data_IF_237299799173
#
_entry.id   IF_237299799173
#
_cell.length_a   1.000
_cell.length_b   1.000
_cell.length_c   1.000
_cell.angle_alpha   90.00
_cell.angle_beta   90.00
_cell.angle_gamma   90.00
#
_symmetry.space_group_name_H-M   'P 1'
#
loop_
_entity.id
_entity.type
_entity.pdbx_description
1 polymer ?
#
# COMPACT_ATOMS: atom_id res chain seq x y z
N UNK A 1 2.87 -10.08 1.25
CA UNK A 1 2.47 -8.66 1.35
C UNK A 1 3.33 -8.42 2.54
N UNK A 2 3.70 -6.54 2.37
CA UNK A 2 4.43 -5.77 3.49
C UNK A 2 3.54 -5.30 4.27
N UNK A 3 3.81 -4.11 5.02
CA UNK A 3 2.82 -3.23 5.78
C UNK A 3 3.87 -1.77 5.99
N UNK A 4 3.36 -0.97 5.49
CA UNK A 4 3.79 0.37 5.89
C UNK A 4 5.20 0.28 4.83
N UNK A 5 5.40 0.12 4.12
CA UNK A 5 6.88 0.33 3.45
C UNK A 5 6.72 0.83 2.07
N UNK A 6 7.61 1.97 1.50
CA UNK A 6 7.86 2.50 0.66
C UNK A 6 8.27 2.00 -0.09
N UNK A 7 7.96 2.41 -1.61
CA UNK A 7 8.65 1.35 -2.60
C UNK A 7 10.20 1.59 -2.80
N UNK A 8 10.66 2.59 -2.75
CA UNK A 8 12.15 2.60 -2.89
C UNK A 8 13.10 2.11 -1.63
N UNK A 9 12.09 1.37 -0.46
CA UNK A 9 12.56 0.79 0.77
C UNK A 9 13.28 -0.75 0.44
N UNK A 10 13.63 -0.82 -0.73
CA UNK A 10 13.57 -2.65 -1.25
C UNK A 10 15.21 -2.22 -2.30
N UNK A 11 15.96 -3.58 -2.37
CA UNK A 11 17.38 -3.41 -2.71
C UNK A 11 17.23 -3.45 -4.27
N UNK A 12 16.49 -4.12 -4.68
CA UNK A 12 15.87 -4.20 -6.24
C UNK A 12 15.01 -2.78 -6.86
N UNK A 13 14.85 -2.26 -5.88
CA UNK A 13 13.85 -0.54 -5.97
C UNK A 13 15.06 0.43 -5.94
N UNK A 14 16.33 -0.24 -5.48
CA UNK A 14 17.52 1.30 -5.46
C UNK A 14 17.55 1.59 -4.08
N UNK A 15 16.89 0.86 -3.09
CA UNK A 15 17.63 1.62 -1.51
C UNK A 15 19.05 1.01 -1.59
N UNK A 16 19.88 1.86 -1.58
CA UNK A 16 21.38 1.04 -1.16
C UNK A 16 22.02 0.81 0.05
N UNK A 17 21.45 1.03 1.02
CA UNK A 17 20.94 0.52 2.28
C UNK A 17 20.38 -0.55 3.26
N UNK A 18 19.36 -0.62 2.65
CA UNK A 18 18.47 -1.92 2.86
C UNK A 18 18.56 -3.43 2.30
N UNK A 19 18.86 -3.95 3.03
CA UNK A 19 19.24 -5.91 3.16
C UNK A 19 17.83 -6.54 2.41
N UNK A 20 17.55 -6.53 1.40
CA UNK A 20 16.30 -7.45 1.24
C UNK A 20 16.61 -8.45 -0.10
N UNK A 21 17.49 -9.29 0.63
CA UNK A 21 18.48 -10.26 -0.57
C UNK A 21 17.22 -12.22 -1.13
N UNK A 22 16.30 -11.83 -0.17
CA UNK A 22 14.92 -12.82 -0.42
C UNK A 22 14.38 -12.49 -1.62
N UNK A 23 13.95 -10.96 -1.87
CA UNK A 23 13.07 -9.87 -2.53
C UNK A 23 13.52 -10.16 -3.89
N UNK A 24 15.10 -9.47 -3.54
CA UNK A 24 15.98 -9.06 -4.56
C UNK A 24 16.06 -10.60 -5.76
N UNK A 25 16.34 -11.78 -5.06
CA UNK A 25 16.33 -12.83 -5.56
C UNK A 25 14.94 -13.12 -6.55
N UNK A 26 13.83 -12.83 -5.21
CA UNK A 26 12.74 -12.92 -6.44
C UNK A 26 12.77 -12.44 -7.80
N UNK A 27 12.81 -11.11 -7.28
CA UNK A 27 13.16 -10.40 -9.18
C UNK A 27 13.77 -10.77 -9.99
N UNK A 28 15.27 -11.24 -9.55
CA UNK A 28 16.16 -11.68 -10.79
C UNK A 28 15.44 -13.12 -10.96
N UNK A 29 14.70 -13.61 -10.59
CA UNK A 29 13.63 -15.03 -11.10
C UNK A 29 12.61 -14.48 -11.63
N UNK A 30 11.87 -13.67 -11.91
CA UNK A 30 10.63 -12.89 -11.94
C UNK A 30 10.51 -11.45 -12.87
N UNK A 31 9.99 -10.84 -12.60
CA UNK A 31 9.65 -9.42 -13.23
C UNK A 31 8.80 -8.32 -12.11
N UNK A 32 9.54 -7.51 -11.90
CA UNK A 32 9.75 -6.28 -11.10
C UNK A 32 8.16 -4.99 -11.99
N UNK A 33 7.44 -5.12 -11.27
CA UNK A 33 6.63 -4.06 -11.76
C UNK A 33 7.04 -2.72 -11.25
N UNK A 34 7.61 -1.73 -11.99
CA UNK A 34 8.26 -0.34 -11.93
C UNK A 34 7.00 0.53 -11.39
N UNK A 35 6.27 0.13 -12.09
CA UNK A 35 5.12 1.05 -12.37
C UNK A 35 3.48 0.59 -11.32
N UNK A 36 3.68 0.15 -10.21
CA UNK A 36 2.64 -0.54 -9.47
C UNK A 36 2.17 0.46 -8.54
N UNK A 37 1.00 0.86 -8.35
CA UNK A 37 0.21 2.20 -7.47
C UNK A 37 -1.02 1.24 -6.52
N UNK A 38 -0.90 1.73 -5.31
CA UNK A 38 -1.93 1.38 -4.35
C UNK A 38 -3.36 2.32 -4.36
N UNK A 39 -4.41 1.92 -4.16
CA UNK A 39 -5.80 2.96 -4.46
C UNK A 39 -5.78 3.66 -3.22
N UNK A 40 -5.29 3.57 -2.27
CA UNK A 40 -5.34 4.15 -0.82
C UNK A 40 -3.99 4.13 -0.55
N UNK A 41 -3.44 5.08 0.47
CA UNK A 41 -2.32 5.23 1.43
C UNK A 41 -2.48 4.81 2.82
N UNK A 42 -3.62 3.76 3.18
CA UNK A 42 -3.54 3.33 4.17
C UNK A 42 -4.39 2.00 4.19
N UNK A 43 -3.92 1.31 5.32
CA UNK A 43 -3.68 -0.25 5.45
C UNK A 43 -5.26 -1.27 5.20
N UNK A 44 -6.49 -0.75 5.90
CA UNK A 44 -8.02 -1.70 5.78
C UNK A 44 -8.59 -0.92 4.56
N UNK A 45 -8.65 0.75 4.00
CA UNK A 45 -9.03 0.74 2.62
C UNK A 45 -8.34 0.11 1.28
N UNK A 46 -7.13 -0.01 1.72
CA UNK A 46 -6.16 -0.58 0.78
C UNK A 46 -6.20 -2.17 0.42
N UNK A 47 -6.62 -2.87 1.73
CA UNK A 47 -6.65 -4.33 1.64
C UNK A 47 -7.76 -4.89 1.31
N UNK A 48 -9.31 -3.98 1.61
CA UNK A 48 -10.06 -4.25 1.25
C UNK A 48 -10.48 -3.44 -0.21
N UNK A 49 -9.42 -2.29 -0.88
CA UNK A 49 -9.85 -2.89 -2.50
C UNK A 49 -8.69 -3.85 -2.98
N UNK A 50 -7.83 -4.23 -2.83
CA UNK A 50 -7.20 -5.51 -2.70
C UNK A 50 -7.62 -6.42 -3.32
N UNK A 51 -8.23 -6.77 -2.04
CA UNK A 51 -9.22 -7.93 -2.39
C UNK A 51 -10.27 -7.96 -2.79
N UNK A 52 -11.00 -7.10 -3.14
CA UNK A 52 -12.34 -6.47 -3.93
C UNK A 52 -12.01 -6.46 -5.47
N UNK A 53 -10.85 -5.94 -5.56
CA UNK A 53 -10.69 -5.07 -7.01
C UNK A 53 -11.54 -3.87 -7.78
N UNK A 54 -12.08 -3.68 -6.59
CA UNK A 54 -13.05 -2.46 -6.87
C UNK A 54 -11.94 -1.00 -5.65
N UNK A 55 -12.55 0.52 -6.18
CA UNK A 55 -11.63 1.15 -5.41
C UNK A 55 -12.66 1.37 -3.81
N UNK A 56 -11.79 2.04 -2.74
CA UNK A 56 -12.55 2.30 -1.97
C UNK A 56 -13.54 3.47 -1.28
N UNK A 57 -14.12 4.39 -2.15
CA UNK A 57 -15.33 4.73 -2.25
C UNK A 57 -16.42 3.53 -2.24
N UNK A 58 -15.99 2.85 -4.02
CA UNK A 58 -16.85 2.44 -4.38
C UNK A 58 -17.25 0.95 -3.41
N UNK A 59 -16.06 0.28 -3.04
CA UNK A 59 -16.69 -0.57 -2.38
C UNK A 59 -17.43 -0.22 -0.74
N UNK A 60 -17.17 1.16 -0.31
CA UNK A 60 -17.93 1.48 0.83
C UNK A 60 -16.97 1.86 2.22
N UNK A 61 -15.24 0.85 2.09
CA UNK A 61 -14.29 1.16 2.95
C UNK A 61 -13.66 2.24 2.40
N UNK A 62 -13.78 3.46 2.30
CA UNK A 62 -12.84 4.45 1.91
C UNK A 62 -12.14 5.23 3.61
N UNK A 63 -12.62 5.06 4.85
CA UNK A 63 -12.15 5.17 5.72
C UNK A 63 -11.05 4.21 6.57
N UNK A 64 -10.15 4.53 7.19
CA UNK A 64 -9.82 3.35 7.70
C UNK A 64 -10.31 2.71 8.83
N UNK A 65 -10.56 1.47 8.75
CA UNK A 65 -10.96 0.64 10.22
C UNK A 65 -12.78 0.64 9.65
N UNK A 66 -12.84 1.03 8.21
CA UNK A 66 -14.24 0.80 7.75
C UNK A 66 -14.07 -0.99 7.21
N UNK A 67 -15.77 -1.53 6.79
CA UNK A 67 -16.68 -2.15 6.40
C UNK A 67 -17.17 -1.55 4.90
N UNK A 68 -16.42 -3.03 3.33
CA UNK A 68 -17.41 -2.75 2.66
C UNK A 68 -19.33 -2.53 2.52
N UNK A 69 -19.48 -2.15 1.78
CA UNK A 69 -20.75 -2.89 1.03
C UNK A 69 -21.18 -4.00 1.26
N UNK A 70 -22.97 -4.04 1.53
CA UNK A 70 -23.23 -5.70 1.60
C UNK A 70 -23.21 -6.05 0.25
N UNK A 71 -22.48 -7.24 0.25
CA UNK A 71 -23.05 -7.56 -1.46
C UNK A 71 -21.88 -7.98 -1.95
N UNK A 72 -20.73 -6.99 -1.39
CA UNK A 72 -19.50 -6.64 -2.16
C UNK A 72 -18.68 -8.42 -2.12
N UNK A 73 -18.35 -8.95 -2.90
CA UNK A 73 -17.45 -9.80 -3.47
C UNK A 73 -15.89 -9.92 -3.26
N UNK A 74 -15.07 -10.67 -3.08
CA UNK A 74 -13.54 -10.59 -2.45
C UNK A 74 -13.22 -11.92 -3.11
N UNK A 75 -11.73 -12.05 -2.92
CA UNK A 75 -10.94 -12.78 -4.06
C UNK A 75 -11.56 -14.00 -3.50
N UNK A 76 -12.09 -14.78 -2.12
CA UNK A 76 -12.05 -16.26 -1.63
C UNK A 76 -13.56 -16.12 -2.58
N UNK A 77 -14.29 -15.23 -3.16
CA UNK A 77 -15.67 -15.79 -3.29
C UNK A 77 -15.46 -15.85 -4.75
N UNK A 78 -14.53 -15.42 -5.93
CA UNK A 78 -14.08 -15.74 -7.01
C UNK A 78 -13.76 -17.15 -7.45
N UNK A 79 -12.28 -17.35 -6.77
CA UNK A 79 -11.54 -18.51 -6.92
C UNK A 79 -12.28 -20.08 -6.18
N UNK A 80 -12.85 -19.41 -5.28
CA UNK A 80 -13.95 -20.96 -4.43
C UNK A 80 -14.69 -21.70 -5.69
N UNK A 81 -15.27 -21.10 -6.35
CA UNK A 81 -16.25 -22.09 -7.25
C UNK A 81 -15.24 -22.63 -8.40
N UNK A 82 -13.96 -21.99 -8.82
CA UNK A 82 -13.07 -22.71 -9.33
C UNK A 82 -12.23 -23.53 -8.72
N UNK A 83 -12.91 -24.13 -7.89
CA UNK A 83 -12.61 -25.09 -6.47
C UNK A 83 -10.93 -24.92 -5.79
N UNK A 84 -10.71 -23.76 -5.77
CA UNK A 84 -9.52 -23.14 -5.12
C UNK A 84 -9.87 -23.54 -3.43
N UNK A 85 -8.87 -23.41 -2.78
CA UNK A 85 -8.87 -23.37 -1.45
C UNK A 85 -8.07 -22.20 -1.20
N UNK A 86 -8.67 -21.10 -0.52
CA UNK A 86 -8.27 -19.24 0.13
C UNK A 86 -8.05 -18.89 1.31
N UNK A 87 -6.55 -18.86 1.65
CA UNK A 87 -6.20 -18.63 2.75
C UNK A 87 -5.58 -17.21 3.02
N UNK A 88 -5.36 -16.99 4.34
CA UNK A 88 -4.80 -15.71 4.95
C UNK A 88 -3.87 -16.09 5.88
N UNK A 89 -2.60 -15.62 6.22
CA UNK A 89 -2.13 -16.01 7.36
C UNK A 89 -1.40 -14.34 7.63
N UNK A 90 -1.57 -14.02 8.80
CA UNK A 90 -0.77 -13.00 9.15
C UNK A 90 -2.09 -12.00 9.46
N UNK A 91 -1.50 -10.54 9.22
CA UNK A 91 -2.43 -9.54 9.11
C UNK A 91 -3.84 -9.40 9.08
N UNK A 92 -4.67 -9.45 9.37
CA UNK A 92 -5.80 -9.20 8.94
C UNK A 92 -6.55 -7.66 9.12
N UNK A 93 -7.46 -6.73 8.05
CA UNK A 93 -7.66 -5.68 8.53
C UNK A 93 -9.07 -5.27 7.34
N UNK A 94 -9.45 -6.23 6.63
CA UNK A 94 -10.49 -6.21 6.42
C UNK A 94 -11.96 -6.68 7.31
N UNK A 95 -13.16 -5.78 6.38
CA UNK A 95 -14.79 -6.28 7.60
C UNK A 95 -15.43 -5.77 6.09
N UNK A 96 -16.94 -6.84 6.33
CA UNK A 96 -16.62 -7.71 7.67
C UNK A 96 -16.54 -9.11 6.90
N UNK A 97 -16.27 -9.76 8.09
CA UNK A 97 -15.80 -11.59 7.68
C UNK A 97 -16.43 -12.43 6.78
N UNK A 98 -17.92 -11.75 6.41
CA UNK A 98 -18.77 -12.29 5.01
C UNK A 98 -18.34 -11.86 3.93
N UNK A 99 -17.86 -10.95 3.92
CA UNK A 99 -17.65 -10.32 2.78
C UNK A 99 -16.30 -10.86 2.07
N UNK A 100 -15.25 -11.40 3.49
CA UNK A 100 -13.81 -11.78 2.94
C UNK A 100 -13.76 -13.18 3.50
N UNK A 101 -14.56 -14.14 3.30
CA UNK A 101 -14.53 -15.22 3.49
C UNK A 101 -13.29 -16.53 3.77
N UNK A 102 -12.13 -15.45 3.94
CA UNK A 102 -11.07 -16.07 4.26
C UNK A 102 -10.77 -17.70 4.80
N UNK A 103 -9.96 -18.48 4.89
CA UNK A 103 -9.76 -19.80 5.66
C UNK A 103 -8.84 -18.98 6.18
N UNK A 104 -8.88 -18.62 8.00
CA UNK A 104 -7.86 -17.78 8.80
C UNK A 104 -6.99 -18.93 9.37
N UNK A 105 -5.38 -18.59 9.40
CA UNK A 105 -4.85 -19.36 9.74
C UNK A 105 -3.97 -18.90 10.74
N UNK A 106 -4.31 -17.73 11.44
CA UNK A 106 -3.75 -17.20 12.39
C UNK A 106 -2.76 -15.86 12.00
N UNK A 107 -2.05 -15.58 12.92
CA UNK A 107 -1.10 -14.24 12.83
C UNK A 107 -1.74 -13.16 14.20
N UNK A 108 -1.13 -11.81 14.00
CA UNK A 108 -1.26 -10.86 14.68
C UNK A 108 -1.83 -9.75 13.62
N UNK A 109 -2.72 -8.88 14.24
CA UNK A 109 -2.48 -7.40 13.70
C UNK A 109 -2.43 -6.11 14.90
N UNK A 110 -0.95 -5.64 14.21
CA UNK A 110 -0.66 -4.58 14.90
C UNK A 110 -0.95 -4.37 16.09
N UNK A 111 -0.14 -5.32 17.37
CA UNK A 111 -0.48 -5.80 18.39
C UNK A 111 0.72 -4.80 19.19
N UNK A 112 1.46 -3.96 18.48
CA UNK A 112 2.45 -3.13 18.92
C UNK A 112 3.62 -3.73 19.09
N UNK A 113 3.95 -5.12 18.19
CA UNK A 113 5.26 -5.97 19.45
C UNK A 113 5.58 -6.70 20.56
N UNK A 114 3.93 -6.80 20.77
CA UNK A 114 3.71 -7.55 21.79
C UNK A 114 3.97 -9.13 21.46
N UNK A 115 3.83 -9.56 20.16
CA UNK A 115 3.65 -10.73 19.61
C UNK A 115 5.27 -11.71 19.68
N UNK A 116 5.63 -12.77 20.52
CA UNK A 116 6.58 -12.91 19.49
C UNK A 116 7.03 -13.37 18.52
N UNK A 117 8.06 -13.30 18.56
CA UNK A 117 8.59 -12.82 16.90
C UNK A 117 8.61 -14.74 16.20
N UNK A 118 8.10 -14.32 15.06
CA UNK A 118 7.69 -16.11 14.56
C UNK A 118 5.76 -15.83 14.57
N UNK A 119 5.32 -15.25 15.65
CA UNK A 119 3.96 -15.79 16.38
C UNK A 119 2.92 -14.77 15.29
N UNK A 120 3.70 -13.98 14.81
CA UNK A 120 3.01 -12.63 14.31
C UNK A 120 2.53 -13.21 12.94
N UNK A 121 3.39 -14.28 12.65
CA UNK A 121 3.30 -14.81 10.89
C UNK A 121 3.46 -16.37 10.94
N UNK A 122 2.42 -16.95 11.91
CA UNK A 122 2.83 -18.43 12.13
C UNK A 122 2.71 -19.16 10.59
N UNK A 123 4.19 -19.46 9.80
CA UNK A 123 4.78 -19.81 8.63
C UNK A 123 4.04 -21.54 8.89
N UNK A 124 4.20 -22.56 9.79
CA UNK A 124 3.75 -23.65 10.23
C UNK A 124 2.43 -23.75 9.76
N UNK A 125 1.71 -23.14 9.60
CA UNK A 125 0.15 -23.20 9.45
C UNK A 125 0.16 -22.77 7.97
N UNK A 126 0.24 -21.79 7.25
CA UNK A 126 0.76 -22.13 6.16
C UNK A 126 1.37 -22.97 5.35
N UNK A 127 1.87 -23.50 5.82
CA UNK A 127 3.10 -24.78 5.45
C UNK A 127 1.91 -26.01 5.48
N UNK A 128 0.73 -26.13 6.42
CA UNK A 128 -0.49 -26.90 6.88
C UNK A 128 -1.07 -26.76 5.65
N UNK A 129 -1.77 -25.50 5.63
CA UNK A 129 -2.46 -25.08 4.77
C UNK A 129 -2.08 -25.14 3.25
N UNK A 130 -1.05 -25.24 2.70
CA UNK A 130 -0.79 -25.29 1.30
C UNK A 130 -0.42 -26.83 1.02
N UNK A 131 -0.01 -27.83 2.05
CA UNK A 131 0.40 -29.55 2.40
C UNK A 131 -1.18 -29.71 2.03
N UNK A 132 -2.12 -29.63 2.70
CA UNK A 132 -3.40 -30.37 2.56
C UNK A 132 -3.85 -30.45 1.33
N UNK A 133 -4.97 -32.03 1.37
CA UNK A 133 -5.39 -32.41 0.16
C UNK A 133 -4.86 -32.10 -1.32
N UNK A 134 -3.91 -32.48 -1.10
CA UNK A 134 -2.73 -33.08 -2.41
C UNK A 134 -3.05 -32.70 -3.98
N UNK A 135 -4.12 -32.34 -4.16
CA UNK A 135 -4.23 -32.16 -5.59
C UNK A 135 -5.48 -30.82 -5.62
N UNK A 136 -5.72 -29.96 -5.00
CA UNK A 136 -6.62 -29.06 -4.61
C UNK A 136 -5.40 -28.06 -4.63
N UNK A 137 -5.86 -27.00 -6.09
CA UNK A 137 -5.58 -25.87 -6.02
C UNK A 137 -5.86 -25.10 -4.84
N UNK A 138 -4.83 -24.10 -4.78
CA UNK A 138 -4.59 -23.06 -3.49
C UNK A 138 -4.61 -21.70 -3.60
N UNK A 139 -4.86 -20.23 -3.00
CA UNK A 139 -4.24 -19.20 -3.07
C UNK A 139 -4.64 -18.63 -1.62
N UNK A 140 -2.72 -18.32 -1.40
CA UNK A 140 -2.91 -18.24 -0.03
C UNK A 140 -2.03 -16.60 -0.02
N UNK A 141 -2.78 -15.78 0.86
CA UNK A 141 -2.28 -14.69 0.88
C UNK A 141 -1.61 -14.80 2.62
N UNK A 142 -0.18 -13.75 2.46
CA UNK A 142 0.68 -14.09 3.62
C UNK A 142 0.94 -12.61 3.40
N UNK A 143 0.52 -11.97 4.77
CA UNK A 143 0.53 -11.05 5.33
C UNK A 143 1.34 -10.24 6.39
N UNK A 144 2.39 -10.02 6.27
CA UNK A 144 3.24 -9.81 7.17
C UNK A 144 2.53 -8.61 8.28
N UNK A 145 2.70 -8.50 9.43
CA UNK A 145 2.98 -6.84 9.72
C UNK A 145 4.03 -6.06 9.60
N UNK A 146 5.18 -6.30 9.28
CA UNK A 146 6.03 -5.19 9.31
C UNK A 146 6.76 -4.95 7.53
N UNK A 147 6.96 -3.92 7.57
CA UNK A 147 7.66 -3.12 8.64
C UNK A 147 6.58 -2.04 9.60
N UNK A 148 5.55 -2.34 10.20
CA UNK A 148 4.47 -1.16 10.17
C UNK A 148 4.96 -1.20 11.67
N UNK A 149 5.06 -0.19 12.43
CA UNK A 149 5.21 0.31 13.77
C UNK A 149 4.90 -0.32 14.73
N UNK A 150 5.21 -0.38 16.09
CA UNK A 150 7.01 0.30 16.28
C UNK A 150 7.95 -0.50 15.73
N UNK A 151 8.63 0.03 15.27
CA UNK A 151 9.96 -0.78 14.88
C UNK A 151 10.86 -1.25 15.77
N UNK A 152 10.57 -2.67 16.22
CA UNK A 152 10.94 -3.43 17.55
C UNK A 152 11.92 -4.75 16.73
N UNK A 153 11.87 -5.29 15.88
CA UNK A 153 12.24 -6.69 14.81
C UNK A 153 13.33 -6.66 13.78
N UNK A 154 14.21 -7.22 13.80
CA UNK A 154 15.61 -7.51 13.32
C UNK A 154 16.53 -7.04 13.81
N UNK A 155 17.84 -6.60 13.51
CA UNK A 155 19.36 -6.51 14.02
C UNK A 155 19.24 -4.85 13.45
N UNK A 156 18.85 -3.94 14.52
CA UNK A 156 19.32 -2.13 13.94
C UNK A 156 20.51 -2.23 13.96
N UNK A 157 21.74 -3.11 14.32
CA UNK A 157 23.16 -2.91 14.23
C UNK A 157 23.88 -2.90 13.32
N UNK A 158 23.45 -3.35 12.41
CA UNK A 158 23.68 -3.90 10.72
C UNK A 158 23.42 -2.16 10.45
N UNK A 159 22.50 -1.75 10.54
CA UNK A 159 22.33 0.04 10.10
C UNK A 159 22.73 0.90 11.07
N UNK A 160 23.88 1.35 11.13
CA UNK A 160 24.69 2.27 11.54
C UNK A 160 23.59 3.49 11.49
N UNK A 161 23.44 4.04 11.86
CA UNK A 161 22.39 5.21 12.21
C UNK A 161 23.19 6.60 11.10
N UNK A 162 24.69 6.63 11.37
CA UNK A 162 25.40 8.28 10.41
C UNK A 162 25.78 7.38 9.03
N UNK A 163 25.94 6.43 9.48
CA UNK A 163 25.58 5.75 7.67
C UNK A 163 24.84 5.67 6.92
N UNK A 164 23.60 5.43 6.96
CA UNK A 164 22.36 5.52 6.24
C UNK A 164 22.42 6.93 5.35
N UNK A 165 22.20 6.80 4.13
CA UNK A 165 21.76 7.74 2.86
C UNK A 165 19.95 8.38 3.56
N UNK A 166 19.95 9.22 3.67
CA UNK A 166 18.61 9.94 4.40
C UNK A 166 17.77 9.83 2.69
N UNK A 167 16.50 9.56 2.50
CA UNK A 167 15.88 10.11 1.67
C UNK A 167 15.80 11.61 1.04
N UNK A 168 15.53 12.06 -0.35
CA UNK A 168 15.56 13.54 0.06
C UNK A 168 14.40 14.33 0.47
N UNK A 169 13.26 13.42 0.25
CA UNK A 169 12.09 14.25 1.38
C UNK A 169 12.01 14.35 2.37
N UNK A 170 12.84 13.81 3.19
CA UNK A 170 12.62 13.79 4.36
C UNK A 170 14.28 15.03 4.74
N UNK A 171 13.95 15.33 5.99
CA UNK A 171 14.81 16.26 6.94
C UNK A 171 15.77 15.31 7.78
N UNK A 172 16.77 15.43 7.10
CA UNK A 172 17.61 14.81 8.09
C UNK A 172 17.82 15.47 9.33
N UNK A 173 17.79 14.31 10.24
CA UNK A 173 17.66 14.49 12.15
C UNK A 173 18.71 13.46 12.52
N UNK A 174 18.88 13.12 13.62
CA UNK A 174 19.70 12.34 14.23
C UNK A 174 18.57 11.16 14.80
N UNK A 175 17.33 12.17 15.11
CA UNK A 175 15.98 11.20 15.67
C UNK A 175 15.38 10.43 13.91
N UNK A 176 15.91 10.44 12.88
CA UNK A 176 14.67 10.20 11.57
C UNK A 176 16.14 8.97 11.43
N UNK A 177 17.52 9.58 11.30
CA UNK A 177 18.74 8.19 11.11
C UNK A 177 18.50 6.92 12.37
N UNK A 178 18.29 7.19 13.25
CA UNK A 178 17.63 6.80 14.52
C UNK A 178 16.67 5.39 13.88
N UNK A 179 15.36 6.09 13.25
CA UNK A 179 14.10 5.85 13.36
C UNK A 179 14.32 4.88 11.81
N UNK A 180 15.40 5.01 10.61
CA UNK A 180 15.59 4.56 10.07
C UNK A 180 16.58 3.27 10.17
N UNK A 181 17.02 3.04 11.00
CA UNK A 181 18.14 2.37 11.08
C UNK A 181 17.34 1.15 11.98
N UNK A 182 16.34 1.35 12.92
CA UNK A 182 14.96 0.42 13.16
C UNK A 182 14.25 0.23 11.89
N UNK A 183 13.72 0.89 11.17
CA UNK A 183 12.73 0.30 10.13
C UNK A 183 13.81 0.00 9.06
N UNK A 184 15.31 -0.34 8.56
CA UNK A 184 15.90 -0.96 7.67
C UNK A 184 15.74 -2.68 8.77
N UNK A 185 15.98 -2.59 9.82
CA UNK A 185 15.97 -4.20 10.37
C UNK A 185 14.88 -4.69 10.36
N UNK A 186 13.50 -4.27 10.21
CA UNK A 186 12.85 -4.61 9.94
C UNK A 186 12.10 -5.05 8.68
N UNK A 187 12.63 -4.11 7.59
CA UNK A 187 11.92 -5.06 6.35
C UNK A 187 13.09 -5.76 6.10
N UNK A 188 14.51 -6.27 6.65
CA UNK A 188 15.61 -7.08 6.75
C UNK A 188 14.53 -8.44 7.08
N UNK A 189 14.10 -8.27 8.60
CA UNK A 189 12.89 -9.27 9.18
C UNK A 189 12.05 -9.84 8.46
N UNK A 190 10.74 -9.09 7.48
CA UNK A 190 9.92 -9.24 6.67
C UNK A 190 10.84 -9.58 5.26
N UNK A 191 12.18 -9.34 5.11
CA UNK A 191 12.46 -10.38 3.85
C UNK A 191 12.99 -11.65 3.59
N UNK A 192 13.37 -12.03 5.27
CA UNK A 192 13.32 -13.54 5.78
C UNK A 192 12.42 -14.47 6.10
N UNK A 193 11.15 -13.39 5.99
CA UNK A 193 9.57 -14.07 5.78
C UNK A 193 9.04 -14.38 4.90
N UNK A 194 9.94 -13.76 3.41
CA UNK A 194 9.80 -14.03 2.15
C UNK A 194 10.80 -14.96 1.90
N UNK A 195 11.79 -15.19 2.33
CA UNK A 195 12.43 -16.37 2.13
C UNK A 195 12.35 -17.80 3.00
N UNK A 196 11.83 -17.66 4.31
CA UNK A 196 10.72 -18.85 4.44
C UNK A 196 9.70 -18.97 3.86
N UNK A 197 8.74 -18.30 3.13
CA UNK A 197 8.06 -18.85 2.26
C UNK A 197 8.39 -19.58 0.74
N UNK A 198 9.36 -19.33 0.63
CA UNK A 198 10.26 -19.23 -0.88
C UNK A 198 10.92 -21.05 -0.35
N UNK A 199 11.50 -21.52 0.44
CA UNK A 199 11.98 -22.58 1.04
C UNK A 199 10.70 -23.39 1.33
N UNK A 200 9.94 -23.10 2.27
CA UNK A 200 8.73 -23.91 1.82
C UNK A 200 7.94 -24.57 0.90
N UNK A 201 8.15 -23.51 -0.20
CA UNK A 201 7.44 -24.16 -1.29
C UNK A 201 8.57 -25.27 -2.05
N UNK A 202 9.76 -24.63 -1.82
CA UNK A 202 11.33 -25.73 -2.39
C UNK A 202 10.89 -26.88 -1.76
N UNK A 203 10.72 -26.90 -0.68
CA UNK A 203 10.50 -28.43 0.68
C UNK A 203 9.38 -29.39 0.01
N UNK A 204 8.41 -28.76 -0.33
CA UNK A 204 7.00 -29.29 -0.69
C UNK A 204 6.85 -29.21 -2.05
N UNK A 205 8.10 -29.02 -3.25
CA UNK A 205 7.98 -29.06 -4.32
C UNK A 205 6.99 -28.76 -5.45
N UNK A 206 6.57 -27.36 -4.55
CA UNK A 206 5.41 -26.59 -5.25
C UNK A 206 6.22 -25.19 -5.78
N UNK A 207 7.61 -25.21 -5.72
CA UNK A 207 7.94 -23.74 -6.12
C UNK A 207 8.14 -23.11 -7.98
N UNK A 208 7.99 -24.64 -8.51
CA UNK A 208 7.99 -24.23 -9.83
C UNK A 208 6.53 -24.26 -10.41
N UNK A 209 5.62 -24.57 -9.92
CA UNK A 209 3.83 -24.95 -10.24
C UNK A 209 3.43 -23.58 -9.69
N UNK A 210 4.31 -22.64 -8.66
CA UNK A 210 3.05 -21.66 -7.98
C UNK A 210 3.73 -20.10 -8.69
N UNK A 211 2.44 -19.55 -8.75
CA UNK A 211 2.78 -17.64 -8.96
C UNK A 211 2.60 -16.81 -7.82
N UNK A 212 4.09 -16.35 -7.64
CA UNK A 212 4.40 -15.56 -6.02
C UNK A 212 4.77 -13.90 -6.98
N UNK A 213 3.24 -13.28 -5.80
CA UNK A 213 3.05 -11.85 -6.49
C UNK A 213 3.58 -11.30 -4.84
N UNK A 214 4.69 -10.60 -4.70
CA UNK A 214 4.82 -9.83 -3.63
C UNK A 214 4.70 -8.65 -3.79
N UNK A 215 4.16 -7.58 -2.74
CA UNK A 215 3.77 -6.20 -2.73
C UNK A 215 4.56 -5.35 -1.65
N UNK A 216 5.04 -4.47 -1.68
CA UNK A 216 4.88 -3.72 -0.81
C UNK A 216 2.94 -3.14 -0.34
N UNK A 217 2.85 -2.63 0.92
CA UNK A 217 1.29 -2.13 0.91
C UNK A 217 1.65 -0.64 0.38
N UNK A 218 1.46 0.37 1.16
CA UNK A 218 1.49 1.41 1.25
C UNK A 218 2.88 1.83 1.93
N UNK A 219 3.06 3.15 1.45
CA UNK A 219 4.11 4.06 2.20
C UNK A 219 4.47 3.83 3.66
N UNK A 220 5.83 3.72 4.06
CA UNK A 220 6.29 3.92 5.04
C UNK A 220 5.21 5.23 6.27
N UNK A 221 5.40 4.85 7.35
CA UNK A 221 4.76 5.73 8.46
C UNK A 221 5.91 7.01 8.72
N UNK A 222 6.78 7.14 7.67
CA UNK A 222 7.44 8.40 7.82
C UNK A 222 6.56 9.55 7.06
N UNK A 223 7.08 10.77 7.26
CA UNK A 223 5.76 11.89 6.95
C UNK A 223 6.34 12.00 5.19
N UNK A 224 5.03 12.09 4.28
CA UNK A 224 4.93 12.14 3.05
C UNK A 224 4.53 10.38 2.46
N UNK A 225 4.74 9.61 3.44
CA UNK A 225 4.63 8.24 2.94
C UNK A 225 2.80 7.80 3.25
N UNK A 226 2.97 6.88 4.14
CA UNK A 226 1.31 6.20 4.20
C UNK A 226 0.22 8.13 4.64
N UNK A 227 -1.04 7.68 4.45
CA UNK A 227 -1.62 8.62 4.77
C UNK A 227 -1.99 9.58 4.03
N UNK A 228 -0.90 9.96 2.67
CA UNK A 228 -0.67 10.40 1.79
C UNK A 228 -0.64 10.41 0.41
N UNK A 229 -0.94 10.96 -0.58
CA UNK A 229 -1.41 10.84 -1.95
C UNK A 229 0.02 10.90 -3.20
N UNK A 230 0.77 11.80 -2.01
CA UNK A 230 2.51 11.32 -2.60
C UNK A 230 2.37 10.06 -3.16
N UNK A 231 3.83 10.34 -4.17
CA UNK A 231 4.24 9.13 -4.77
C UNK A 231 4.64 7.98 -4.08
N UNK A 232 5.49 8.36 -2.91
CA UNK A 232 6.08 7.70 -1.53
C UNK A 232 4.92 6.98 -0.74
N UNK A 233 3.45 7.50 -1.22
CA UNK A 233 2.44 7.17 -0.09
C UNK A 233 1.48 6.30 -0.84
N UNK A 234 1.69 5.91 -2.48
CA UNK A 234 1.10 5.67 -3.23
C UNK A 234 1.32 4.35 -4.08
N UNK A 235 2.76 5.02 -4.72
CA UNK A 235 3.74 3.96 -5.18
C UNK A 235 4.53 2.88 -4.64
N UNK A 236 4.10 1.22 -5.41
CA UNK A 236 4.04 -0.11 -4.66
C UNK A 236 5.57 -0.25 -5.23
N UNK A 237 6.34 -1.27 -4.71
CA UNK A 237 7.25 -2.31 -4.74
C UNK A 237 6.36 -3.40 -5.00
N UNK A 238 6.67 -4.06 -6.25
CA UNK A 238 6.01 -4.97 -6.83
C UNK A 238 7.05 -5.98 -7.43
N UNK A 239 6.89 -7.42 -7.47
CA UNK A 239 7.44 -8.35 -7.88
C UNK A 239 6.74 -10.12 -8.19
N UNK A 240 6.73 -10.00 -9.71
CA UNK A 240 6.47 -11.67 -10.14
C UNK A 240 6.76 -12.57 -10.23
N UNK A 241 7.33 -13.31 -9.68
CA UNK A 241 7.71 -15.34 -10.09
C UNK A 241 6.60 -15.81 -10.31
N UNK A 242 7.13 -16.22 -11.75
CA UNK A 242 6.47 -17.83 -12.19
C UNK A 242 7.08 -18.45 -13.15
N UNK A 243 8.09 -19.65 -12.67
CA UNK A 243 8.82 -20.26 -13.24
C UNK A 243 7.90 -20.59 -14.98
N UNK A 244 9.14 -20.87 -16.16
CA UNK A 244 8.50 -20.99 -17.48
C UNK A 244 7.78 -20.38 -17.99
N UNK A 245 7.21 -19.16 -17.36
CA UNK A 245 5.99 -18.04 -18.13
C UNK A 245 6.38 -16.97 -17.86
N UNK A 246 6.92 -16.60 -16.78
CA UNK A 246 7.83 -14.97 -16.95
C UNK A 246 9.00 -15.32 -17.17
N UNK A 247 10.05 -14.40 -18.33
CA UNK A 247 11.25 -14.09 -18.38
C UNK A 247 11.71 -13.66 -17.22
N UNK A 248 12.54 -14.48 -16.73
CA UNK A 248 13.53 -13.80 -15.32
C UNK A 248 14.59 -12.21 -15.74
N UNK A 249 14.18 -12.00 -15.05
CA UNK A 249 15.50 -10.74 -14.42
C UNK A 249 14.55 -9.36 -15.01
N UNK A 250 13.25 -9.62 -15.70
CA UNK A 250 12.64 -8.40 -16.92
C UNK A 250 12.04 -7.59 -15.91
N UNK A 251 11.83 -6.42 -16.23
CA UNK A 251 10.82 -5.59 -15.82
C UNK A 251 9.69 -5.05 -16.85
N UNK A 252 8.49 -4.40 -16.31
CA UNK A 252 7.68 -3.70 -17.10
C UNK A 252 7.30 -2.40 -16.41
N UNK A 253 7.15 -0.94 -17.37
CA UNK A 253 6.82 0.09 -17.40
C UNK A 253 5.03 0.29 -17.03
N UNK A 254 4.14 -0.76 -17.60
CA UNK A 254 2.68 -0.94 -17.54
C UNK A 254 2.32 -0.29 -16.14
N UNK A 255 1.54 0.56 -16.14
CA UNK A 255 0.73 0.88 -15.31
C UNK A 255 -0.46 0.42 -14.07
N UNK A 256 0.11 -0.14 -13.09
CA UNK A 256 -0.92 -1.22 -12.63
C UNK A 256 -1.25 -0.38 -11.77
N UNK A 257 -2.61 -0.98 -11.14
CA UNK A 257 -3.40 -0.76 -9.63
C UNK A 257 -3.51 -2.05 -9.12
N UNK A 258 -3.13 -1.68 -7.60
CA UNK A 258 -3.81 -2.76 -6.78
C UNK A 258 -5.14 -3.74 -6.97
N UNK A 259 -6.14 -2.59 -7.80
CA UNK A 259 -7.83 -3.09 -7.93
C UNK A 259 -7.43 -3.85 -9.07
N UNK A 260 -6.07 -4.38 -10.12
CA UNK A 260 -6.28 -5.36 -11.08
C UNK A 260 -5.54 -6.86 -10.49
N UNK A 261 -5.16 -6.99 -9.25
CA UNK A 261 -4.88 -7.87 -8.43
C UNK A 261 -6.33 -8.78 -8.79
N UNK A 262 -7.49 -8.92 -8.05
CA UNK A 262 -8.24 -9.93 -8.45
C UNK A 262 -8.93 -10.25 -9.43
N UNK A 263 -8.88 -9.21 -10.48
CA UNK A 263 -9.15 -9.99 -12.06
C UNK A 263 -7.82 -10.63 -12.76
N UNK A 264 -6.72 -10.54 -12.21
CA UNK A 264 -5.97 -11.19 -12.67
C UNK A 264 -5.76 -12.81 -12.05
N UNK A 265 -6.06 -12.99 -10.70
CA UNK A 265 -5.51 -14.62 -10.28
C UNK A 265 -6.95 -15.06 -10.48
N UNK A 266 -8.21 -14.22 -10.93
CA UNK A 266 -9.43 -14.79 -11.40
C UNK A 266 -8.96 -15.36 -12.63
N UNK A 267 -8.06 -14.67 -13.88
CA UNK A 267 -8.07 -15.06 -14.89
C UNK A 267 -7.12 -16.29 -14.88
N UNK A 268 -5.80 -16.07 -13.74
CA UNK A 268 -4.86 -17.32 -13.46
C UNK A 268 -5.51 -18.28 -13.20
N UNK A 269 -6.65 -18.60 -12.70
CA UNK A 269 -6.96 -19.70 -12.17
C UNK A 269 -8.37 -20.28 -13.08
N UNK A 270 -8.07 -19.72 -14.35
CA UNK A 270 -9.36 -19.97 -15.44
C UNK A 270 -10.70 -19.28 -15.48
N UNK A 271 -10.94 -19.03 -14.58
CA UNK A 271 -12.22 -17.73 -14.18
C UNK A 271 -12.26 -16.72 -15.56
N UNK A 272 -13.24 -16.12 -16.12
CA UNK A 272 -13.52 -14.72 -16.67
C UNK A 272 -13.45 -13.80 -15.85
N UNK A 273 -12.99 -12.57 -15.83
CA UNK A 273 -13.46 -11.06 -15.19
C UNK A 273 -14.49 -10.42 -16.24
N UNK A 274 -15.44 -10.39 -15.39
CA UNK A 274 -16.81 -9.66 -15.91
C UNK A 274 -16.39 -8.44 -15.80
N UNK A 275 -16.42 -7.46 -16.99
CA UNK A 275 -15.70 -6.08 -17.30
C UNK A 275 -16.87 -5.18 -16.64
N UNK A 276 -18.12 -5.56 -15.63
CA UNK A 276 -18.96 -4.49 -15.06
C UNK A 276 -18.37 -5.19 -13.44
N UNK A 277 -18.16 -6.00 -13.07
CA UNK A 277 -17.50 -6.99 -11.74
C UNK A 277 -16.48 -6.17 -11.11
N UNK A 278 -15.69 -5.44 -11.70
CA UNK A 278 -13.97 -4.93 -11.10
C UNK A 278 -13.99 -3.55 -11.70
N UNK A 279 -13.24 -2.50 -10.45
CA UNK A 279 -13.00 -1.59 -11.00
C UNK A 279 -11.45 -1.51 -11.79
N UNK A 280 -10.91 -2.86 -11.54
CA UNK A 280 -9.85 -3.17 -12.15
C UNK A 280 -9.78 -4.04 -13.13
N UNK A 281 -8.74 -4.74 -14.12
CA UNK A 281 -8.28 -5.10 -15.44
C UNK A 281 -7.54 -6.28 -15.15
N UNK A 282 -7.33 -7.65 -15.60
CA UNK A 282 -5.98 -8.46 -15.64
C UNK A 282 -4.99 -7.91 -16.00
N UNK A 283 -4.16 -7.85 -15.19
CA UNK A 283 -2.90 -7.30 -16.22
C UNK A 283 -2.12 -9.00 -16.29
N UNK A 284 -2.72 -10.07 -16.74
CA UNK A 284 -1.89 -11.26 -17.36
C UNK A 284 -1.38 -10.98 -18.80
N UNK A 285 -1.59 -10.56 -19.64
CA UNK A 285 -1.05 -10.13 -21.11
C UNK A 285 0.39 -9.76 -20.58
N UNK A 286 0.47 -8.23 -19.76
CA UNK A 286 1.79 -7.98 -19.48
C UNK A 286 2.44 -8.90 -18.50
N UNK A 287 2.39 -9.83 -17.48
CA UNK A 287 3.23 -10.74 -17.30
C UNK A 287 3.89 -11.75 -17.73
N UNK A 288 3.10 -12.01 -19.38
CA UNK A 288 3.25 -13.16 -20.00
C UNK A 288 3.92 -12.33 -21.49
N UNK A 289 3.98 -10.76 -21.15
CA UNK A 289 5.39 -10.36 -21.98
C UNK A 289 4.30 -9.77 -23.43
N UNK A 290 3.07 -10.20 -23.47
CA UNK A 290 2.04 -9.74 -24.43
C UNK A 290 1.72 -8.34 -24.44
N UNK A 291 1.88 -7.67 -23.53
CA UNK A 291 1.10 -6.03 -23.77
C UNK A 291 2.49 -5.29 -22.79
N UNK A 292 2.76 -4.39 -23.51
CA UNK A 292 3.58 -3.03 -22.94
C UNK A 292 2.79 -2.06 -21.75
N UNK A 293 1.14 -1.98 -22.47
CA UNK A 293 0.84 -0.55 -21.42
C UNK A 293 -0.75 -1.52 -21.30
N UNK A 294 -0.68 -1.07 -19.91
CA UNK A 294 -2.49 -1.53 -19.19
C UNK A 294 -3.56 -0.59 -18.65
N UNK A 295 -2.99 0.20 -18.18
CA UNK A 295 -3.79 1.72 -17.71
C UNK A 295 -3.04 2.77 -17.92
N UNK A 296 -3.96 4.19 -18.63
CA UNK A 296 -3.48 5.35 -18.87
C UNK A 296 -3.01 6.14 -17.83
N UNK A 297 -4.07 6.07 -16.63
CA UNK A 297 -4.54 6.31 -15.69
C UNK A 297 -4.78 5.21 -14.50
N UNK A 298 -4.05 5.38 -13.04
CA UNK A 298 -4.27 5.00 -11.86
C UNK A 298 -4.93 6.00 -11.11
N UNK A 299 -5.74 5.43 -10.30
CA UNK A 299 -6.11 6.90 -8.80
C UNK A 299 -6.05 6.18 -7.70
N UNK A 300 -6.01 7.02 -6.64
CA UNK A 300 -5.56 7.16 -5.14
C UNK A 300 -6.93 8.09 -4.27
N UNK A 301 -7.31 7.43 -2.97
CA UNK A 301 -7.91 8.09 -2.41
C UNK A 301 -7.55 8.16 -1.13
N UNK A 302 -7.65 9.07 0.04
CA UNK A 302 -7.10 9.13 1.31
C UNK A 302 -7.97 9.99 2.13
N UNK A 303 -8.84 9.38 3.20
CA UNK A 303 -9.53 10.18 4.02
C UNK A 303 -8.41 9.86 5.89
N UNK A 304 -8.93 11.28 6.14
CA UNK A 304 -8.19 11.17 7.81
C UNK A 304 -9.02 10.80 8.84
N UNK A 305 -10.37 10.26 8.47
CA UNK A 305 -11.37 9.94 9.28
C UNK A 305 -10.96 8.45 9.41
N UNK A 306 -10.99 7.79 10.93
CA UNK A 306 -10.93 6.37 11.15
C UNK A 306 -9.43 6.37 11.52
N UNK A 307 -8.54 7.42 11.21
CA UNK A 307 -6.58 7.50 11.54
C UNK A 307 -6.68 7.95 13.06
N UNK A 308 -5.90 7.69 13.32
CA UNK A 308 -5.81 7.14 14.71
C UNK A 308 -5.41 8.72 14.87
N UNK A 309 -5.51 9.86 15.56
CA UNK A 309 -5.25 11.70 15.82
C UNK A 309 -5.55 11.96 14.87
N UNK A 310 -6.57 11.17 13.53
CA UNK A 310 -6.58 12.29 12.18
C UNK A 310 -7.57 13.49 12.12
N UNK A 311 -7.52 14.62 11.32
CA UNK A 311 -8.75 15.48 10.98
C UNK A 311 -10.15 14.71 10.91
N UNK A 312 -11.06 15.31 11.67
CA UNK A 312 -12.26 15.09 11.58
C UNK A 312 -12.93 14.42 9.46
N UNK A 313 -12.56 15.32 8.78
CA UNK A 313 -12.57 15.04 7.45
C UNK A 313 -11.17 15.89 6.92
N UNK A 314 -10.64 15.65 5.76
CA UNK A 314 -9.71 15.74 5.13
C UNK A 314 -9.17 14.76 4.36
N UNK A 315 -10.12 14.95 2.83
CA UNK A 315 -10.17 14.19 1.54
C UNK A 315 -8.80 14.51 0.97
N UNK A 316 -7.93 12.96 0.17
CA UNK A 316 -7.02 14.00 -0.79
C UNK A 316 -7.67 13.10 -2.06
N UNK A 317 -7.65 13.01 -3.04
CA UNK A 317 -8.07 12.60 -4.13
C UNK A 317 -6.71 12.98 -5.10
N UNK A 318 -5.91 11.52 -5.61
CA UNK A 318 -4.85 11.69 -6.59
C UNK A 318 -5.09 10.91 -8.41
N UNK A 319 -4.45 11.38 -9.01
CA UNK A 319 -4.80 11.03 -10.55
C UNK A 319 -2.96 10.40 -10.81
N UNK A 320 -2.54 9.65 -11.30
CA UNK A 320 -1.00 9.52 -11.84
C UNK A 320 -1.08 8.58 -13.30
N UNK A 321 -0.36 9.49 -14.50
CA UNK A 321 -0.41 8.25 -15.62
C UNK A 321 1.48 7.35 -15.42
N UNK A 322 1.75 7.79 -14.50
CA UNK A 322 3.15 6.92 -14.37
C UNK A 322 4.60 7.94 -14.34
N UNK A 323 4.35 9.34 -14.79
CA UNK A 323 5.23 10.23 -15.04
C UNK A 323 4.47 11.92 -14.83
N UNK A 324 3.40 12.05 -14.39
CA UNK A 324 2.78 13.24 -13.78
C UNK A 324 1.78 12.57 -12.71
N UNK A 325 1.79 13.11 -11.86
CA UNK A 325 0.94 13.08 -10.44
C UNK A 325 -0.01 14.64 -10.15
N UNK A 326 -1.33 14.21 -10.04
CA UNK A 326 -2.24 15.27 -9.66
C UNK A 326 -2.50 14.68 -8.53
N UNK A 327 -2.62 16.07 -7.31
CA UNK A 327 -3.20 15.79 -6.13
C UNK A 327 -4.19 16.66 -6.01
N UNK A 328 -5.81 16.40 -5.56
CA UNK A 328 -6.74 17.71 -5.13
C UNK A 328 -6.93 16.75 -3.58
N UNK A 329 -6.53 18.29 -3.30
CA UNK A 329 -6.80 18.00 -1.72
C UNK A 329 -8.54 18.92 -0.99
N UNK A 330 -8.98 18.18 -0.68
CA UNK A 330 -10.49 18.45 -0.51
C UNK A 330 -10.57 19.77 0.03
N UNK A 331 -9.95 19.92 1.43
CA UNK A 331 -9.91 20.99 2.57
C UNK A 331 -9.04 22.01 2.82
N UNK A 332 -8.38 22.53 1.29
CA UNK A 332 -7.20 23.58 1.68
C UNK A 332 -6.93 24.35 2.57
N UNK A 333 -8.06 24.37 3.20
CA UNK A 333 -7.84 25.76 4.48
C UNK A 333 -7.62 25.14 5.69
N UNK A 334 -8.13 23.44 6.17
CA UNK A 334 -7.98 23.28 7.16
C UNK A 334 -6.53 22.56 7.43
N UNK A 335 -5.93 22.16 8.70
CA UNK A 335 -4.50 21.69 8.79
C UNK A 335 -4.88 19.97 8.70
N UNK A 336 -4.01 19.58 8.09
CA UNK A 336 -3.52 17.75 7.96
C UNK A 336 -3.17 17.09 9.52
N UNK A 337 -3.98 16.48 9.80
CA UNK A 337 -3.52 16.16 11.18
C UNK A 337 -3.72 14.36 11.21
N UNK A 338 -2.74 13.65 12.01
CA UNK A 338 -2.65 12.57 12.09
C UNK A 338 -1.47 11.85 13.14
N UNK A 339 -1.65 10.80 13.48
CA UNK A 339 -0.28 10.16 14.23
C UNK A 339 0.99 11.18 14.12
N UNK A 340 1.83 11.15 13.01
CA UNK A 340 2.53 11.46 12.61
C UNK A 340 3.01 13.50 12.98
N UNK A 341 1.72 14.37 12.93
CA UNK A 341 1.45 15.51 13.15
C UNK A 341 1.06 15.76 14.53
N UNK A 342 1.17 14.47 15.66
CA UNK A 342 0.26 14.36 16.83
C UNK A 342 1.61 14.15 17.62
N UNK A 343 1.95 13.24 17.41
CA UNK A 343 3.65 13.14 18.80
C UNK A 343 4.95 12.39 17.95
N UNK A 344 4.51 12.35 16.62
CA UNK A 344 6.08 11.34 16.09
C UNK A 344 7.12 12.79 16.09
N UNK A 345 7.78 11.26 16.79
CA UNK A 345 9.49 11.93 17.51
C UNK A 345 10.30 12.69 16.09
N UNK A 346 10.23 11.85 15.25
CA UNK A 346 10.82 12.03 13.57
C UNK A 346 10.30 13.31 13.78
N UNK A 347 9.04 13.59 13.57
CA UNK A 347 8.42 14.72 12.97
C UNK A 347 8.82 16.18 13.65
N UNK A 348 8.95 15.63 15.19
CA UNK A 348 9.01 16.63 15.78
C UNK A 348 10.19 17.28 15.61
N UNK A 349 11.22 16.07 15.83
CA UNK A 349 12.67 16.34 15.73
C UNK A 349 12.75 18.27 13.95
N UNK A 350 11.97 17.53 13.18
CA UNK A 350 12.10 18.51 11.87
C UNK A 350 11.74 19.76 12.56
N UNK A 351 11.26 20.30 13.27
CA UNK A 351 11.24 21.46 13.92
C UNK A 351 12.02 22.40 14.36
N UNK A 352 13.23 21.67 14.86
CA UNK A 352 14.22 22.19 15.82
C UNK A 352 15.21 22.52 14.92
N UNK A 353 15.35 22.14 13.25
CA UNK A 353 16.33 22.21 12.15
C UNK A 353 15.87 23.81 12.05
N UNK A 354 16.95 24.05 11.53
CA UNK A 354 17.02 26.04 11.45
C UNK A 354 17.55 25.79 9.97
N UNK A 355 16.58 25.38 9.21
CA UNK A 355 16.55 25.37 7.45
C UNK A 355 15.24 25.79 6.80
N UNK A 356 15.57 26.30 5.42
CA UNK A 356 14.68 26.50 4.81
C UNK A 356 13.71 25.44 4.14
N UNK A 357 14.57 24.55 3.87
CA UNK A 357 14.12 22.81 3.88
C UNK A 357 12.94 22.57 4.76
N UNK A 358 13.97 22.68 6.25
CA UNK A 358 13.05 22.06 7.10
C UNK A 358 11.48 22.43 7.74
N UNK A 359 11.60 24.06 7.56
CA UNK A 359 10.62 24.59 7.78
C UNK A 359 9.57 24.48 6.22
N UNK A 360 9.70 24.64 5.36
CA UNK A 360 8.32 23.83 4.26
C UNK A 360 8.43 22.85 3.94
N UNK A 361 9.13 21.60 4.47
CA UNK A 361 8.52 20.55 4.45
C UNK A 361 7.63 20.02 5.80
N UNK A 362 7.84 20.46 7.14
CA UNK A 362 7.07 20.64 7.91
C UNK A 362 5.36 21.53 7.78
N UNK A 363 5.85 22.44 7.14
CA UNK A 363 4.81 23.88 6.73
C UNK A 363 3.62 22.80 5.35
N UNK A 364 4.28 22.30 4.73
CA UNK A 364 3.44 21.76 3.91
C UNK A 364 2.88 19.74 4.15
N UNK A 365 3.49 19.78 5.67
CA UNK A 365 2.99 18.15 5.25
C UNK A 365 1.41 18.43 6.32
N UNK A 366 1.62 19.85 6.79
CA UNK A 366 0.48 20.33 7.79
C UNK A 366 -0.61 21.07 6.87
N UNK A 367 -0.28 21.86 6.03
CA UNK A 367 -1.21 22.57 5.26
C UNK A 367 -0.53 22.45 3.86
N UNK A 368 -1.51 22.05 3.07
CA UNK A 368 -1.28 21.53 1.82
C UNK A 368 -2.37 22.78 0.76
N UNK A 369 -1.79 22.90 -0.69
CA UNK A 369 -2.75 23.89 -1.06
C UNK A 369 -3.76 22.89 -1.86
N UNK A 370 -5.12 23.07 -2.82
CA UNK A 370 -5.99 22.74 -3.04
C UNK A 370 -5.82 21.97 -4.09
N UNK A 371 -4.71 22.26 -4.92
CA UNK A 371 -4.02 21.79 -6.34
C UNK A 371 -2.55 21.54 -6.20
N UNK A 372 -1.83 20.12 -6.05
CA UNK A 372 -0.39 19.92 -6.39
C UNK A 372 -0.26 18.78 -7.65
N UNK A 373 0.64 19.41 -8.32
CA UNK A 373 1.21 18.89 -9.42
C UNK A 373 2.35 18.80 -9.63
N UNK A 374 3.41 17.19 -10.03
CA UNK A 374 4.34 16.89 -9.83
C UNK A 374 5.22 16.19 -11.32
N UNK A 375 6.26 16.54 -12.08
CA UNK A 375 6.88 15.73 -12.54
C UNK A 375 7.32 14.75 -12.14
N UNK A 376 7.31 13.44 -11.84
CA UNK A 376 7.72 12.38 -11.66
C UNK A 376 9.09 11.99 -12.09
N UNK A 377 9.29 12.44 -12.99
CA UNK A 377 10.17 11.83 -13.91
C UNK A 377 11.60 12.75 -13.53
N UNK A 378 10.97 14.35 -13.25
CA UNK A 378 12.13 15.10 -12.89
C UNK A 378 12.33 15.35 -10.90
N UNK A 379 11.37 14.98 -10.45
CA UNK A 379 11.04 15.33 -9.30
C UNK A 379 10.47 13.82 -8.44
N UNK A 380 10.98 12.58 -8.82
CA UNK A 380 10.00 11.39 -7.82
C UNK A 380 9.64 11.47 -6.31
N UNK A 381 10.23 13.06 -5.77
CA UNK A 381 10.18 12.84 -4.22
C UNK A 381 9.11 14.05 -3.77
N UNK A 382 8.64 14.47 -5.19
CA UNK A 382 7.27 15.20 -4.92
C UNK A 382 7.70 16.77 -4.40
N UNK A 383 9.07 17.47 -4.33
CA UNK A 383 9.29 18.45 -3.66
C UNK A 383 9.30 20.00 -4.46
N UNK A 384 8.87 19.54 -5.46
CA UNK A 384 8.36 21.35 -6.13
C UNK A 384 6.94 21.00 -6.59
N UNK A 385 6.17 21.34 -5.85
CA UNK A 385 5.09 21.66 -7.00
C UNK A 385 4.67 22.81 -8.00
N UNK A 386 4.41 22.13 -8.98
CA UNK A 386 3.66 23.10 -10.24
C UNK A 386 2.38 23.18 -10.80
N UNK A 387 1.54 23.37 -9.88
CA UNK A 387 0.50 23.63 -10.29
C UNK A 387 0.06 24.77 -10.81
N UNK A 388 1.04 26.16 -10.03
CA UNK A 388 1.07 27.31 -10.81
C UNK A 388 1.72 27.64 -11.83
N UNK A 389 2.50 26.97 -12.48
CA UNK A 389 3.26 26.89 -13.70
C UNK A 389 2.26 27.30 -14.95
N UNK A 390 1.75 28.39 -14.99
CA UNK A 390 0.94 28.80 -16.12
C UNK A 390 1.33 27.87 -17.67
N UNK A 391 2.90 27.44 -17.99
CA UNK A 391 2.93 26.46 -19.13
C UNK A 391 2.17 25.27 -18.94
N UNK A 392 1.94 24.61 -17.81
CA UNK A 392 1.24 23.51 -17.81
C UNK A 392 -0.15 23.32 -17.34
N UNK A 393 -1.05 24.41 -17.56
CA UNK A 393 -2.04 24.95 -17.39
C UNK A 393 -2.84 23.69 -17.97
N UNK A 394 -3.07 23.31 -19.31
CA UNK A 394 -3.30 22.29 -19.94
C UNK A 394 -3.20 21.16 -19.38
N UNK A 395 -1.95 20.37 -18.91
CA UNK A 395 -1.96 19.23 -18.54
C UNK A 395 -2.88 19.15 -16.83
N UNK A 396 -2.64 20.47 -15.98
CA UNK A 396 -3.31 20.64 -14.93
C UNK A 396 -5.05 20.39 -15.04
N UNK A 397 -5.49 21.03 -15.62
CA UNK A 397 -7.07 21.24 -16.67
C UNK A 397 -7.31 19.65 -17.04
N UNK A 398 -6.58 18.63 -17.99
CA UNK A 398 -6.67 17.34 -18.10
C UNK A 398 -6.55 16.86 -16.69
N UNK A 399 -6.16 16.75 -15.83
CA UNK A 399 -5.56 15.60 -14.70
C UNK A 399 -6.91 15.66 -13.75
N UNK A 400 -7.18 17.50 -13.62
CA UNK A 400 -8.28 17.36 -12.50
C UNK A 400 -9.57 16.73 -13.46
N UNK A 401 -9.88 16.69 -14.94
CA UNK A 401 -11.27 16.69 -15.04
C UNK A 401 -11.01 15.15 -15.62
N UNK A 402 -9.84 14.44 -15.20
CA UNK A 402 -9.91 12.71 -15.15
C UNK A 402 -10.14 12.27 -13.74
N UNK A 403 -9.54 12.80 -12.54
CA UNK A 403 -9.88 12.70 -11.25
C UNK A 403 -11.38 13.24 -11.64
N UNK A 404 -11.79 14.48 -11.60
CA UNK A 404 -13.68 14.20 -11.56
C UNK A 404 -14.21 12.92 -11.94
N UNK A 405 -14.48 12.85 -13.78
CA UNK A 405 -14.78 12.13 -13.80
C UNK A 405 -14.50 10.45 -13.22
N UNK A 406 -13.71 9.79 -13.05
CA UNK A 406 -13.30 8.71 -12.15
C UNK A 406 -14.00 8.78 -10.91
N UNK A 407 -13.94 10.06 -9.94
CA UNK A 407 -15.25 10.13 -8.73
C UNK A 407 -15.90 10.00 -9.07
N UNK A 408 -17.04 10.61 -9.99
CA UNK A 408 -18.37 10.57 -10.53
C UNK A 408 -18.63 9.31 -10.66
N UNK A 409 -17.90 8.50 -11.27
CA UNK A 409 -17.73 6.80 -11.84
C UNK A 409 -17.78 6.26 -10.15
N UNK A 410 -17.04 6.40 -9.49
CA UNK A 410 -17.22 5.36 -8.34
C UNK A 410 -18.22 5.93 -7.00
N UNK A 411 -19.25 6.88 -7.51
CA UNK A 411 -20.30 7.93 -6.48
C UNK A 411 -19.00 8.35 -5.67
N UNK A 412 -18.18 8.92 -6.09
CA UNK A 412 -17.56 9.83 -4.72
C UNK A 412 -17.85 11.88 -5.10
N UNK A 413 -18.66 11.89 -4.10
CA UNK A 413 -18.80 13.28 -4.46
C UNK A 413 -18.17 14.49 -3.63
N UNK A 414 -17.20 13.95 -3.49
CA UNK A 414 -15.81 15.00 -2.49
C UNK A 414 -16.52 14.87 -1.04
N UNK A 415 -16.49 16.37 -0.49
CA UNK A 415 -16.80 16.92 0.63
C UNK A 415 -18.17 15.96 1.48
N UNK A 416 -18.89 16.00 0.39
CA UNK A 416 -20.00 15.10 0.68
C UNK A 416 -19.92 13.56 1.56
N UNK A 417 -18.95 12.78 0.53
CA UNK A 417 -18.58 11.74 0.67
C UNK A 417 -17.60 11.83 1.93
N UNK A 418 -16.78 12.22 2.68
CA UNK A 418 -15.65 12.75 3.86
C UNK A 418 -16.57 13.21 4.74
N UNK A 419 -17.68 13.43 4.74
CA UNK A 419 -18.56 13.98 5.79
C UNK A 419 -19.23 12.64 6.17
N UNK A 420 -19.54 11.92 5.67
CA UNK A 420 -20.36 10.57 5.66
C UNK A 420 -19.32 9.50 6.04
N UNK A 421 -18.03 9.39 5.76
CA UNK A 421 -17.10 8.54 6.05
C UNK A 421 -17.44 7.78 7.69
N UNK A 422 -17.95 8.49 8.09
CA UNK A 422 -17.99 8.45 9.71
C UNK A 422 -19.05 6.85 9.87
N UNK A 423 -20.20 7.25 9.01
CA UNK A 423 -21.15 5.98 8.98
C UNK A 423 -20.41 5.11 8.35
N UNK A 424 -19.47 5.19 7.81
CA UNK A 424 -19.26 3.49 7.13
C UNK A 424 -17.78 2.78 8.07
N UNK A 425 -17.60 3.16 9.38
CA UNK A 425 -17.07 2.56 10.35
C UNK A 425 -18.52 2.30 11.41
N UNK A 426 -17.87 0.76 12.11
CA UNK A 426 -18.57 0.35 13.09
C UNK A 426 -18.99 0.92 14.46
N UNK A 427 -19.89 0.99 14.67
CA UNK A 427 -20.60 2.11 15.45
C UNK A 427 -19.96 1.91 17.08
N UNK A 428 -19.12 0.18 17.46
CA UNK A 428 -18.60 0.41 18.65
C UNK A 428 -16.77 -0.64 18.21
N UNK A 429 -16.30 0.43 18.23
CA UNK A 429 -14.68 0.17 18.82
C UNK A 429 -14.65 0.81 19.85
N UNK A 430 -13.44 0.59 20.79
CA UNK A 430 -13.59 1.08 22.35
C UNK A 430 -12.53 2.57 22.41
N UNK A 431 -11.68 2.58 21.24
CA UNK A 431 -10.98 3.51 21.01
C UNK A 431 -12.00 4.86 20.41
N UNK A 432 -13.41 4.42 19.53
CA UNK A 432 -13.94 5.53 19.00
C UNK A 432 -14.68 6.31 20.56
N UNK A 433 -14.78 5.64 21.43
CA UNK A 433 -15.33 5.80 22.80
C UNK A 433 -14.22 6.86 23.50
N UNK A 434 -13.52 6.61 23.66
CA UNK A 434 -12.09 7.64 23.98
C UNK A 434 -11.24 9.05 23.76
N UNK A 435 -12.34 9.33 22.61
CA UNK A 435 -12.27 10.65 21.61
C UNK A 435 -11.08 10.65 20.79
N UNK A 436 -10.40 9.71 20.37
CA UNK A 436 -9.38 9.46 19.83
C UNK A 436 -9.09 10.70 18.39
N UNK A 437 -10.25 11.50 18.29
CA UNK A 437 -10.65 12.07 16.88
C UNK A 437 -10.33 13.70 17.55
N UNK A 438 -9.41 14.42 16.83
CA UNK A 438 -9.03 15.87 17.47
C UNK A 438 -9.95 16.64 17.34
N UNK A 439 -10.80 16.96 18.29
CA UNK A 439 -11.72 17.84 18.90
C UNK A 439 -10.77 19.32 18.73
N UNK A 440 -10.88 20.50 17.53
CA UNK A 440 -10.48 21.38 17.83
C UNK A 440 -10.69 22.18 18.97
N UNK A 441 -9.99 22.82 19.87
CA UNK A 441 -9.90 23.60 20.76
C UNK A 441 -10.18 24.80 20.93
#
# INVERSE_FOLDING_TARGET
MADDMTYTDVGCFGNPDVRTPNIDRLAKQGLRLTRCYNSAPTCSPLRQSLFTGLYPVRNGAHPNHSRVHEGVKSLPHHLRPLGYRVGLVGKRHEAPASAFPFEQLGGSHGDGGRTPAGADLPLDRAKAFMARDGGQPWCLVVASNQPHTPWNRGDASVYPPDKLTVPPYLVDTKRLREGLSKYYAEISYMDQQVGEVVDILREMKQAENTVILWLSEQGSQLPFGKWTCYDMGIHAAAVVRWPGRIKPGSESTALISYVDVVPTFLELAGGSPGASSFDGQSFLPVLLGKKQVHHSFVYAVNTTHGIYHGSEAYGIRAVTDGDWLYIRNLHPGARFQNMVTYRDPIYASWKTVDSDFARSRVARYAKRPAVELFDLRADPWCLRNLADDSRLAKRSTEFSRRLAKWMKQQGDEGDATERLAKSRQPRERPWSKKGIYYKPK
#
